data_IF_577301648450
#
_entry.id   IF_577301648450
#
_cell.length_a   1.000
_cell.length_b   1.000
_cell.length_c   1.000
_cell.angle_alpha   90.00
_cell.angle_beta   90.00
_cell.angle_gamma   90.00
#
_symmetry.space_group_name_H-M   'P 1'
#
loop_
_entity.id
_entity.type
_entity.pdbx_description
1 polymer ?
#
# COMPACT_ATOMS: atom_id res chain seq x y z
N UNK A 1 60.29 -9.90 67.99
CA UNK A 1 59.31 -9.07 68.75
C UNK A 1 58.23 -8.03 67.36
N UNK A 2 57.19 -7.92 68.09
CA UNK A 2 56.18 -7.62 67.13
C UNK A 2 56.13 -6.19 66.56
N UNK A 3 55.87 -6.14 64.91
CA UNK A 3 54.74 -4.66 64.93
C UNK A 3 54.00 -4.89 63.58
N UNK A 4 53.26 -4.42 63.89
CA UNK A 4 51.57 -4.87 62.80
C UNK A 4 51.51 -3.52 62.32
N UNK A 5 50.47 -3.84 60.99
CA UNK A 5 49.53 -2.39 60.39
C UNK A 5 50.61 -1.73 59.33
N UNK A 6 49.67 -1.53 58.31
CA UNK A 6 48.86 -1.40 57.46
C UNK A 6 48.46 -1.59 56.17
N UNK A 7 47.19 -1.88 55.28
CA UNK A 7 47.15 -1.94 54.39
C UNK A 7 46.96 -0.58 53.73
N UNK A 8 47.55 -0.21 52.11
CA UNK A 8 46.26 0.44 51.07
C UNK A 8 46.83 0.10 49.72
N UNK A 9 45.78 -1.10 49.96
CA UNK A 9 45.69 -1.28 48.09
C UNK A 9 45.78 0.39 47.43
N UNK A 10 46.56 0.02 46.65
CA UNK A 10 46.61 1.20 45.40
C UNK A 10 45.82 0.48 44.40
N UNK A 11 44.52 1.25 44.07
CA UNK A 11 43.37 1.36 43.02
C UNK A 11 44.35 1.24 41.98
N UNK A 12 44.11 0.02 41.37
CA UNK A 12 44.69 0.45 39.85
C UNK A 12 43.50 1.48 39.24
N UNK A 13 43.62 2.44 38.69
CA UNK A 13 42.61 3.05 38.01
C UNK A 13 42.44 2.41 36.64
N UNK A 14 41.63 1.67 36.52
CA UNK A 14 40.58 0.98 35.38
C UNK A 14 40.70 2.23 34.08
N UNK A 15 41.11 2.68 33.31
CA UNK A 15 40.90 3.42 32.81
C UNK A 15 39.21 3.49 31.79
N UNK A 16 38.33 3.88 32.23
CA UNK A 16 37.14 3.97 31.81
C UNK A 16 37.20 4.11 30.55
N UNK A 17 37.42 3.12 29.67
CA UNK A 17 36.88 3.48 28.40
C UNK A 17 35.61 4.21 28.22
N UNK A 18 35.92 5.66 27.61
CA UNK A 18 34.31 6.82 27.43
C UNK A 18 33.83 5.57 26.22
N UNK A 19 33.04 4.75 26.64
CA UNK A 19 31.80 3.98 25.81
C UNK A 19 31.08 5.71 25.01
N UNK A 20 31.71 5.63 23.78
CA UNK A 20 30.77 6.76 22.63
C UNK A 20 29.81 6.07 23.05
N UNK A 21 28.56 6.37 24.03
CA UNK A 21 27.22 6.03 23.19
C UNK A 21 27.35 6.33 21.90
N UNK A 22 26.77 5.30 20.77
CA UNK A 22 26.58 5.48 19.10
C UNK A 22 25.20 6.55 19.26
N UNK A 23 25.64 7.74 18.92
CA UNK A 23 24.42 8.34 18.64
C UNK A 23 23.85 7.70 17.88
N UNK A 24 22.45 7.31 18.17
CA UNK A 24 21.10 6.60 17.38
C UNK A 24 20.73 7.99 17.34
N UNK A 25 20.94 8.66 15.97
CA UNK A 25 20.44 9.43 15.38
C UNK A 25 19.33 8.74 14.50
N UNK A 26 17.92 9.84 15.27
CA UNK A 26 16.77 8.45 14.21
C UNK A 26 16.89 8.44 12.89
N UNK A 27 17.70 9.48 12.60
CA UNK A 27 18.04 9.68 10.62
C UNK A 27 18.61 8.25 10.13
N UNK A 28 19.77 7.55 11.04
CA UNK A 28 20.47 6.15 10.94
C UNK A 28 19.15 5.19 11.13
N UNK A 29 18.24 5.05 10.42
CA UNK A 29 17.36 3.84 10.79
C UNK A 29 17.37 2.77 9.37
N UNK A 30 17.64 1.87 9.54
CA UNK A 30 17.39 0.95 8.27
C UNK A 30 16.25 0.85 7.62
N UNK A 31 15.03 0.69 8.54
CA UNK A 31 13.66 1.19 7.64
C UNK A 31 13.35 2.26 6.76
N UNK A 32 14.07 3.69 7.20
CA UNK A 32 14.03 4.78 6.40
C UNK A 32 14.77 4.28 5.14
N UNK A 33 16.09 3.89 5.48
CA UNK A 33 17.09 3.64 4.24
C UNK A 33 16.54 2.62 3.06
N UNK A 34 15.70 1.64 3.73
CA UNK A 34 14.99 0.59 2.90
C UNK A 34 14.28 1.16 1.79
N UNK A 35 12.97 1.87 2.71
CA UNK A 35 12.10 2.49 2.22
C UNK A 35 12.07 3.36 0.78
N UNK A 36 13.43 4.63 1.22
CA UNK A 36 13.67 5.34 0.17
C UNK A 36 14.62 4.81 -0.87
N UNK A 37 15.13 3.38 -0.35
CA UNK A 37 15.90 2.60 -1.69
C UNK A 37 14.53 1.96 -2.69
N UNK A 38 13.35 1.59 -2.12
CA UNK A 38 12.29 1.61 -3.19
C UNK A 38 11.04 2.36 -3.60
N UNK A 39 11.80 3.87 -2.92
CA UNK A 39 10.86 4.75 -3.89
C UNK A 39 11.87 5.56 -4.68
N UNK A 40 13.27 5.11 -5.11
CA UNK A 40 14.06 5.78 -6.14
C UNK A 40 13.45 5.08 -7.67
N UNK A 41 13.52 6.24 -8.13
CA UNK A 41 12.95 6.16 -9.68
C UNK A 41 14.17 6.26 -10.48
N UNK A 42 14.12 5.34 -11.80
CA UNK A 42 14.67 5.82 -12.59
C UNK A 42 15.18 7.52 -12.93
N UNK A 43 16.64 7.85 -12.91
CA UNK A 43 16.88 9.29 -13.06
C UNK A 43 16.09 9.93 -14.57
N UNK A 44 15.71 9.05 -15.20
CA UNK A 44 15.70 9.97 -16.94
C UNK A 44 13.95 9.37 -16.73
N UNK A 45 13.03 8.98 -15.92
CA UNK A 45 11.85 9.15 -15.60
C UNK A 45 11.06 10.51 -15.84
N UNK A 46 10.20 10.55 -16.43
CA UNK A 46 9.44 11.79 -16.63
C UNK A 46 8.99 12.23 -14.92
N UNK A 47 8.14 11.75 -13.82
CA UNK A 47 7.89 12.02 -12.87
C UNK A 47 8.83 11.15 -11.50
N UNK A 48 9.53 12.34 -10.89
CA UNK A 48 10.21 11.93 -9.90
C UNK A 48 9.55 11.32 -8.73
N UNK A 49 8.52 11.94 -8.32
CA UNK A 49 7.99 11.76 -6.98
C UNK A 49 6.09 11.72 -7.29
N UNK A 50 5.51 11.29 -6.48
CA UNK A 50 4.19 11.58 -6.58
C UNK A 50 3.53 12.93 -6.01
N UNK A 51 4.74 13.03 -4.60
CA UNK A 51 4.00 14.25 -3.82
C UNK A 51 2.78 13.43 -2.70
N UNK A 52 2.37 12.36 -2.71
CA UNK A 52 2.16 11.54 -1.61
C UNK A 52 3.08 10.68 -1.09
N UNK A 53 2.70 10.91 0.62
CA UNK A 53 3.34 9.99 1.24
C UNK A 53 3.73 8.90 1.44
N UNK A 54 3.86 7.62 0.87
CA UNK A 54 4.17 6.45 1.20
C UNK A 54 3.36 5.42 -0.38
N UNK A 55 3.46 6.72 -1.46
CA UNK A 55 2.89 5.94 -2.53
C UNK A 55 3.73 6.12 -3.45
N UNK A 56 4.31 5.42 -4.03
CA UNK A 56 5.75 5.20 -4.52
C UNK A 56 5.15 5.45 -6.09
N UNK A 57 5.85 5.94 -6.96
CA UNK A 57 5.87 6.41 -8.88
C UNK A 57 6.12 4.70 -9.52
N UNK A 58 5.07 4.89 -10.38
CA UNK A 58 5.35 3.65 -10.97
C UNK A 58 5.75 3.93 -12.40
N UNK A 59 7.15 2.92 -12.85
CA UNK A 59 7.92 3.32 -14.06
C UNK A 59 6.86 2.72 -15.40
N UNK A 60 5.59 1.69 -15.46
CA UNK A 60 5.39 0.88 -16.10
C UNK A 60 3.76 1.20 -15.94
N UNK A 61 3.11 1.93 -15.53
CA UNK A 61 1.58 2.20 -15.84
C UNK A 61 1.06 1.23 -16.17
N UNK A 62 0.78 1.22 -17.64
CA UNK A 62 0.04 0.79 -18.56
C UNK A 62 -0.26 -1.12 -18.08
N UNK A 63 1.31 -1.44 -17.85
CA UNK A 63 1.47 -3.22 -17.95
C UNK A 63 0.88 -2.98 -16.10
N UNK A 64 1.41 -2.33 -15.33
CA UNK A 64 0.21 -2.63 -13.95
C UNK A 64 -0.70 -2.81 -13.64
N UNK A 65 -1.66 -1.67 -14.23
CA UNK A 65 -3.28 -1.31 -14.82
C UNK A 65 -3.29 -3.25 -15.68
N UNK A 66 -3.30 -3.44 -16.97
CA UNK A 66 -3.50 -4.53 -18.02
C UNK A 66 -3.54 -5.82 -16.96
N UNK A 67 -2.58 -5.90 -16.15
CA UNK A 67 -2.11 -6.98 -15.53
C UNK A 67 -3.47 -6.89 -14.33
N UNK A 68 -3.93 -6.25 -13.56
CA UNK A 68 -4.91 -5.77 -12.41
C UNK A 68 -6.08 -5.52 -12.73
N UNK A 69 -6.28 -5.17 -13.82
CA UNK A 69 -7.91 -5.48 -14.52
C UNK A 69 -8.17 -6.83 -15.18
N UNK A 70 -6.96 -7.39 -15.91
CA UNK A 70 -7.22 -8.67 -16.51
C UNK A 70 -7.47 -10.16 -14.97
N UNK A 71 -6.95 -9.69 -13.86
CA UNK A 71 -6.85 -10.38 -12.76
C UNK A 71 -8.33 -10.07 -12.54
N UNK A 72 -9.14 -8.99 -11.99
CA UNK A 72 -9.82 -8.71 -12.03
C UNK A 72 -11.28 -9.28 -12.59
N UNK A 73 -11.50 -8.95 -14.04
CA UNK A 73 -12.27 -9.66 -14.85
C UNK A 73 -12.12 -11.24 -14.49
N UNK A 74 -10.80 -11.92 -15.12
CA UNK A 74 -10.89 -13.17 -14.54
C UNK A 74 -11.63 -13.34 -12.67
N UNK A 75 -11.73 -12.78 -12.22
CA UNK A 75 -11.97 -13.11 -10.46
C UNK A 75 -13.31 -12.82 -10.78
N UNK A 76 -13.88 -11.87 -11.52
CA UNK A 76 -15.48 -12.03 -11.45
C UNK A 76 -16.16 -12.63 -12.21
N UNK A 77 -15.76 -13.56 -13.11
CA UNK A 77 -16.09 -15.15 -13.49
C UNK A 77 -16.33 -15.89 -12.47
N UNK A 78 -16.32 -15.91 -11.23
CA UNK A 78 -16.44 -16.40 -10.24
C UNK A 78 -18.37 -16.20 -9.65
N UNK A 79 -18.51 -15.20 -9.46
CA UNK A 79 -19.68 -14.15 -9.50
C UNK A 79 -20.93 -14.77 -10.24
N UNK A 80 -21.95 -14.91 -9.86
CA UNK A 80 -23.12 -15.14 -11.20
C UNK A 80 -23.44 -13.79 -12.06
N UNK A 81 -23.74 -13.58 -13.07
CA UNK A 81 -24.01 -12.67 -13.92
C UNK A 81 -25.59 -11.69 -13.40
N UNK A 82 -25.84 -12.46 -12.60
CA UNK A 82 -27.24 -11.49 -12.52
C UNK A 82 -27.10 -10.94 -11.19
N UNK A 83 -25.82 -10.89 -10.50
CA UNK A 83 -25.35 -10.17 -9.51
C UNK A 83 -25.16 -8.11 -10.11
N UNK A 84 -25.23 -7.53 -9.31
CA UNK A 84 -25.63 -6.14 -9.87
C UNK A 84 -23.85 -5.79 -9.16
N UNK A 85 -23.69 -5.80 -8.97
CA UNK A 85 -22.02 -5.76 -8.19
C UNK A 85 -21.09 -6.02 -9.47
N UNK A 86 -21.31 -7.25 -10.24
CA UNK A 86 -20.59 -7.77 -11.48
C UNK A 86 -21.05 -7.28 -12.67
N UNK A 87 -22.17 -6.87 -13.08
CA UNK A 87 -22.80 -6.20 -14.17
C UNK A 87 -21.73 -4.67 -14.05
N UNK A 88 -21.98 -3.97 -12.70
CA UNK A 88 -21.42 -2.54 -13.05
C UNK A 88 -19.52 -2.75 -12.86
N UNK A 89 -19.30 -3.56 -12.17
CA UNK A 89 -17.93 -3.37 -11.59
C UNK A 89 -17.17 -3.77 -13.64
N UNK A 90 -17.58 -4.36 -13.88
CA UNK A 90 -17.21 -5.44 -15.57
C UNK A 90 -17.43 -3.85 -16.01
N UNK A 91 -18.37 -3.15 -16.02
CA UNK A 91 -18.96 -2.02 -17.17
C UNK A 91 -17.39 -1.15 -17.01
N UNK A 92 -17.26 -0.57 -15.31
CA UNK A 92 -16.25 -0.09 -14.91
C UNK A 92 -15.11 -0.44 -15.63
N UNK A 93 -14.35 -1.24 -15.48
CA UNK A 93 -13.45 -2.33 -15.04
C UNK A 93 -12.75 -2.33 -17.46
N UNK A 94 -14.04 -2.64 -17.79
CA UNK A 94 -13.60 -2.48 -19.24
C UNK A 94 -13.62 -1.09 -19.59
N UNK A 95 -14.74 -0.34 -19.11
CA UNK A 95 -14.26 0.98 -19.97
C UNK A 95 -12.71 1.69 -19.32
N UNK A 96 -12.56 1.53 -18.31
CA UNK A 96 -10.89 1.91 -17.61
C UNK A 96 -9.85 1.25 -18.24
N UNK A 97 -10.09 -0.26 -18.88
CA UNK A 97 -9.21 -0.80 -19.64
C UNK A 97 -9.34 -0.45 -21.06
N UNK A 98 -10.33 -0.26 -21.52
CA UNK A 98 -10.13 0.70 -22.98
C UNK A 98 -9.55 2.06 -23.11
N UNK A 99 -9.37 3.07 -22.16
CA UNK A 99 -8.80 4.32 -21.66
C UNK A 99 -6.96 3.98 -21.61
N UNK A 100 -6.38 2.52 -20.93
CA UNK A 100 -5.25 2.26 -20.45
C UNK A 100 -5.10 1.66 -21.97
N UNK A 101 -5.81 0.91 -22.81
CA UNK A 101 -5.21 0.56 -23.89
C UNK A 101 -5.21 1.80 -25.06
N UNK A 102 -5.94 2.48 -25.73
CA UNK A 102 -6.05 3.95 -26.32
C UNK A 102 -5.31 4.87 -26.18
N UNK A 103 -5.06 5.29 -25.19
CA UNK A 103 -3.83 6.47 -24.80
C UNK A 103 -2.53 5.60 -24.11
N UNK A 104 -1.46 6.04 -24.84
CA UNK A 104 -0.25 5.93 -24.73
C UNK A 104 0.47 6.61 -23.49
N UNK A 105 0.09 7.87 -23.87
CA UNK A 105 0.48 8.74 -22.97
C UNK A 105 -0.14 8.72 -21.72
N UNK A 106 0.96 9.01 -20.27
CA UNK A 106 0.39 8.50 -18.70
C UNK A 106 -0.59 10.12 -18.74
N UNK A 107 -0.08 11.17 -18.82
CA UNK A 107 -0.93 11.95 -18.46
C UNK A 107 -2.59 12.67 -19.08
N UNK A 108 -2.34 12.28 -20.76
CA UNK A 108 -3.49 12.60 -21.10
C UNK A 108 -4.34 11.51 -20.34
N UNK A 109 -3.64 10.23 -20.12
CA UNK A 109 -4.67 8.85 -19.24
C UNK A 109 -5.23 9.17 -18.12
N UNK A 110 -4.50 9.88 -17.03
CA UNK A 110 -4.72 10.93 -16.01
C UNK A 110 -6.06 11.52 -16.30
N UNK A 111 -6.00 12.32 -17.18
CA UNK A 111 -7.03 13.08 -17.49
C UNK A 111 -8.41 12.95 -18.34
N UNK A 112 -7.73 11.86 -18.81
CA UNK A 112 -9.60 11.10 -19.57
C UNK A 112 -10.19 9.88 -18.03
N UNK A 113 -9.29 9.40 -17.18
CA UNK A 113 -10.37 9.01 -16.36
C UNK A 113 -10.17 9.46 -14.93
N UNK A 114 -9.97 10.57 -14.79
CA UNK A 114 -10.12 11.85 -13.84
C UNK A 114 -10.48 11.46 -12.34
N UNK A 115 -9.91 10.41 -12.01
CA UNK A 115 -9.68 9.75 -10.27
C UNK A 115 -8.24 10.13 -9.87
N UNK A 116 -7.72 11.44 -10.15
CA UNK A 116 -6.08 11.62 -9.30
C UNK A 116 -5.45 11.12 -10.45
N UNK A 117 -3.85 10.78 -9.47
CA UNK A 117 -2.40 10.20 -10.42
C UNK A 117 -2.73 8.58 -10.88
N UNK A 118 -2.09 8.53 -11.76
CA UNK A 118 -1.90 6.70 -12.10
C UNK A 118 -1.95 6.05 -11.09
N UNK A 119 -0.68 6.31 -10.19
CA UNK A 119 -0.52 5.67 -8.81
C UNK A 119 -1.65 5.15 -8.18
N UNK A 120 -2.88 6.08 -7.93
CA UNK A 120 -3.45 6.00 -6.54
C UNK A 120 -4.66 5.29 -7.65
N UNK A 121 -4.64 5.19 -9.18
CA UNK A 121 -6.05 4.31 -9.79
C UNK A 121 -5.25 2.83 -10.02
N UNK A 122 -3.86 2.82 -9.86
CA UNK A 122 -3.70 0.86 -9.35
C UNK A 122 -3.59 0.64 -8.35
N UNK A 123 -3.54 1.43 -6.93
CA UNK A 123 -3.83 0.82 -6.01
C UNK A 123 -5.55 0.75 -5.66
N UNK A 124 -6.46 1.47 -6.36
CA UNK A 124 -7.53 1.51 -6.44
C UNK A 124 -7.55 0.17 -6.94
N UNK A 125 -7.52 -0.14 -7.92
CA UNK A 125 -7.67 -1.45 -9.16
C UNK A 125 -6.78 -2.78 -7.90
N UNK A 126 -5.85 -2.49 -7.43
CA UNK A 126 -5.65 -3.29 -6.23
C UNK A 126 -6.45 -3.89 -5.08
N UNK A 127 -6.69 -2.89 -4.52
CA UNK A 127 -7.59 -2.46 -3.32
C UNK A 127 -9.51 -3.73 -3.97
N UNK A 128 -9.65 -2.99 -5.40
CA UNK A 128 -10.70 -3.98 -6.50
C UNK A 128 -10.55 -5.04 -6.11
N UNK A 129 -9.67 -5.71 -6.63
CA UNK A 129 -9.19 -7.08 -7.01
C UNK A 129 -9.38 -7.79 -5.08
N UNK A 130 -8.90 -7.24 -4.45
CA UNK A 130 -9.12 -7.61 -2.92
C UNK A 130 -10.49 -7.99 -2.47
N UNK A 131 -11.48 -7.04 -2.91
CA UNK A 131 -12.83 -6.66 -2.79
C UNK A 131 -13.66 -7.61 -3.49
N UNK A 132 -13.08 -7.61 -4.70
CA UNK A 132 -13.80 -9.14 -5.52
C UNK A 132 -13.60 -10.72 -5.20
N UNK A 133 -12.60 -10.82 -4.51
CA UNK A 133 -12.08 -12.03 -3.79
C UNK A 133 -12.96 -12.09 -2.33
N UNK A 134 -13.08 -11.43 -1.61
CA UNK A 134 -14.01 -10.87 -0.54
C UNK A 134 -15.13 -11.38 -0.99
N UNK A 135 -15.98 -10.58 -1.64
CA UNK A 135 -17.22 -10.89 -2.88
C UNK A 135 -17.47 -12.31 -2.91
N UNK A 136 -16.93 -12.38 -3.12
CA UNK A 136 -16.71 -14.14 -3.97
C UNK A 136 -17.14 -15.21 -2.95
N UNK A 137 -16.30 -14.55 -1.35
CA UNK A 137 -16.57 -15.42 -0.13
C UNK A 137 -18.12 -15.20 0.50
N UNK A 138 -18.44 -13.92 0.62
CA UNK A 138 -19.54 -13.63 1.26
C UNK A 138 -20.80 -13.70 0.45
N UNK A 139 -20.51 -13.86 -0.87
CA UNK A 139 -21.70 -13.82 -1.99
C UNK A 139 -22.76 -12.80 -1.65
N UNK A 140 -22.78 -11.35 -1.27
CA UNK A 140 -23.72 -10.74 -0.92
C UNK A 140 -24.78 -10.45 -1.65
N UNK A 141 -24.71 -10.74 -2.66
CA UNK A 141 -26.15 -11.04 -3.85
C UNK A 141 -27.21 -11.85 -3.41
N UNK A 142 -26.89 -12.67 -2.30
CA UNK A 142 -28.01 -13.54 -1.99
C UNK A 142 -29.69 -12.30 -1.69
N UNK A 143 -30.60 -13.19 -0.82
CA UNK A 143 -31.40 -12.44 -0.01
C UNK A 143 -31.04 -11.82 0.95
N UNK A 144 -31.70 -10.73 1.54
CA UNK A 144 -31.34 -10.69 3.14
C UNK A 144 -31.45 -11.81 4.16
N UNK A 145 -30.57 -12.03 4.77
CA UNK A 145 -30.90 -13.06 6.19
C UNK A 145 -31.81 -13.25 6.90
N UNK A 146 -32.03 -11.99 7.69
CA UNK A 146 -33.34 -11.23 8.36
C UNK A 146 -33.72 -10.09 7.83
N UNK A 147 -35.41 -10.18 7.94
CA UNK A 147 -35.74 -8.73 7.85
C UNK A 147 -35.52 -7.70 8.91
N UNK A 148 -35.88 -6.66 8.41
CA UNK A 148 -35.35 -5.73 9.28
C UNK A 148 -36.56 -5.58 10.50
N UNK A 149 -36.78 -5.42 12.02
CA UNK A 149 -37.96 -5.15 12.65
C UNK A 149 -38.63 -3.90 12.72
N UNK A 150 -39.69 -4.25 12.62
CA UNK A 150 -40.88 -3.05 11.94
C UNK A 150 -40.25 -1.52 13.13
N UNK A 151 -39.70 -1.68 14.09
CA UNK A 151 -39.70 -0.21 14.65
C UNK A 151 -37.70 0.15 14.23
N UNK A 152 -37.25 -0.51 13.62
CA UNK A 152 -35.71 -0.96 13.26
C UNK A 152 -35.38 1.10 12.90
N UNK A 153 -35.65 0.99 11.91
CA UNK A 153 -36.08 2.34 11.08
C UNK A 153 -36.76 3.25 11.04
N UNK A 154 -37.36 3.54 11.74
CA UNK A 154 -38.42 4.43 12.42
C UNK A 154 -37.90 5.52 13.11
N UNK A 155 -37.77 6.32 12.62
CA UNK A 155 -37.20 7.71 12.92
C UNK A 155 -38.34 8.91 12.64
N UNK A 156 -38.24 9.90 13.40
CA UNK A 156 -37.95 9.67 14.73
C UNK A 156 -38.99 9.12 15.38
#
# INVERSE_FOLDING_TARGET
MASSVTRVLRRSSMGQALRLVPSCSMYDNPYIKRHKKKMQVSPDFYKQTTGLTGLKVSEHPHRALTVVYGRILRSLQKIPDTAAYRKYTEQIVKLRLQHVESEPDVRKLEEKIGMGQIEEVIEQAENELQCVRAMAEHKPWETLVEPAPVDQWKWP
#
